data_IF_767586127408
#
_entry.id   IF_767586127408
#
_cell.length_a   1.000
_cell.length_b   1.000
_cell.length_c   1.000
_cell.angle_alpha   90.00
_cell.angle_beta   90.00
_cell.angle_gamma   90.00
#
_symmetry.space_group_name_H-M   'P 1'
#
loop_
_entity.id
_entity.type
_entity.pdbx_description
1 polymer ?
#
# COMPACT_ATOMS: atom_id res chain seq x y z
N UNK A 1 -31.50 59.01 -5.64
CA UNK A 1 -30.85 58.13 -6.81
C UNK A 1 -30.29 57.48 -5.50
N UNK A 2 -30.02 57.42 -4.49
CA UNK A 2 -29.23 56.69 -3.90
C UNK A 2 -29.56 55.06 -3.11
N UNK A 3 -31.04 55.15 -3.22
CA UNK A 3 -31.93 53.85 -2.41
C UNK A 3 -32.01 52.75 -3.06
N UNK A 4 -31.55 52.66 -4.55
CA UNK A 4 -31.79 51.45 -5.27
C UNK A 4 -30.56 50.80 -6.00
N UNK A 5 -29.06 51.45 -5.56
CA UNK A 5 -27.80 50.73 -5.63
C UNK A 5 -27.77 49.83 -4.17
N UNK A 6 -28.17 50.15 -3.32
CA UNK A 6 -27.75 49.28 -1.74
C UNK A 6 -28.87 48.20 -1.96
N UNK A 7 -30.32 47.59 -2.36
CA UNK A 7 -30.60 46.47 -2.96
C UNK A 7 -29.63 45.68 -4.33
N UNK A 8 -29.85 46.59 -4.98
CA UNK A 8 -28.53 45.50 -6.13
C UNK A 8 -27.46 44.90 -5.52
N UNK A 9 -26.55 45.59 -4.45
CA UNK A 9 -25.73 44.99 -3.47
C UNK A 9 -25.59 43.34 -3.02
N UNK A 10 -27.06 43.80 -2.05
CA UNK A 10 -27.80 42.68 -1.27
C UNK A 10 -28.43 41.66 -2.26
N UNK A 11 -28.39 41.60 -3.30
CA UNK A 11 -29.26 40.81 -3.99
C UNK A 11 -27.77 39.86 -4.71
N UNK A 12 -26.75 40.82 -5.02
CA UNK A 12 -25.32 39.94 -5.23
C UNK A 12 -24.46 39.10 -4.68
N UNK A 13 -24.92 39.72 -3.36
CA UNK A 13 -24.43 38.43 -2.62
C UNK A 13 -24.87 37.43 -1.81
N UNK A 14 -26.12 37.31 -2.24
CA UNK A 14 -27.31 36.27 -1.74
C UNK A 14 -27.09 35.12 -2.92
N UNK A 15 -26.08 35.15 -4.29
CA UNK A 15 -25.91 34.45 -4.86
C UNK A 15 -24.29 33.73 -4.83
N UNK A 16 -23.33 34.09 -4.04
CA UNK A 16 -22.84 33.54 -3.81
C UNK A 16 -22.40 32.52 -2.58
N UNK A 17 -24.36 31.79 -2.24
CA UNK A 17 -24.11 30.71 -1.41
C UNK A 17 -23.44 29.57 -2.70
N UNK A 18 -22.55 28.82 -2.33
CA UNK A 18 -21.84 27.55 -2.93
C UNK A 18 -23.45 26.67 -2.87
N UNK A 19 -24.29 26.27 -4.02
CA UNK A 19 -25.03 25.41 -4.53
C UNK A 19 -24.41 23.91 -3.59
N UNK A 20 -24.37 22.82 -2.87
CA UNK A 20 -24.29 21.79 -2.43
C UNK A 20 -24.40 21.16 -4.20
N UNK A 21 -23.15 21.45 -4.84
CA UNK A 21 -22.23 20.25 -5.25
C UNK A 21 -22.52 19.37 -4.70
N UNK A 22 -23.28 18.39 -4.81
CA UNK A 22 -23.35 16.90 -4.65
C UNK A 22 -22.62 16.54 -5.75
N UNK A 23 -20.89 16.47 -4.93
CA UNK A 23 -19.95 15.40 -5.32
C UNK A 23 -21.42 14.23 -5.13
N UNK A 24 -21.90 13.65 -6.13
CA UNK A 24 -22.23 12.04 -6.10
C UNK A 24 -20.82 12.04 -6.87
N UNK A 25 -19.62 11.43 -5.90
CA UNK A 25 -18.72 11.00 -6.14
C UNK A 25 -19.07 9.86 -6.79
N UNK A 26 -19.02 9.59 -8.23
CA UNK A 26 -18.55 7.98 -8.45
C UNK A 26 -17.61 7.35 -7.32
N UNK A 27 -18.46 6.32 -6.92
CA UNK A 27 -17.52 5.93 -5.73
C UNK A 27 -16.83 5.03 -6.74
N UNK A 28 -15.93 4.68 -6.90
CA UNK A 28 -15.05 4.01 -7.81
C UNK A 28 -15.73 2.68 -7.61
N UNK A 29 -16.36 2.19 -9.01
CA UNK A 29 -16.94 0.53 -9.04
C UNK A 29 -16.14 -0.49 -7.79
N UNK A 30 -14.70 -0.02 -8.27
CA UNK A 30 -13.86 -0.80 -7.39
C UNK A 30 -13.88 -0.43 -6.04
N UNK A 31 -13.47 0.46 -5.71
CA UNK A 31 -13.75 1.03 -4.02
C UNK A 31 -15.32 -0.16 -2.94
N UNK A 32 -16.02 0.21 -4.37
CA UNK A 32 -17.26 -0.63 -3.56
C UNK A 32 -17.00 -2.60 -3.55
N UNK A 33 -16.16 -2.72 -4.51
CA UNK A 33 -15.41 -4.16 -4.49
C UNK A 33 -14.89 -4.47 -2.90
N UNK A 34 -13.94 -3.37 -2.92
CA UNK A 34 -12.88 -3.21 -1.51
C UNK A 34 -13.99 -3.58 -0.49
N UNK A 35 -15.09 -2.99 -0.73
CA UNK A 35 -16.17 -3.00 0.76
C UNK A 35 -16.48 -4.55 1.14
N UNK A 36 -17.19 -4.67 -0.26
CA UNK A 36 -17.52 -6.25 0.15
C UNK A 36 -16.52 -7.27 0.54
N UNK A 37 -15.38 -6.77 -0.24
CA UNK A 37 -14.44 -8.25 0.10
C UNK A 37 -13.85 -7.98 1.75
N UNK A 38 -13.74 -6.97 2.48
CA UNK A 38 -13.82 -6.93 3.93
C UNK A 38 -14.95 -7.28 4.66
N UNK A 39 -16.40 -6.60 4.01
CA UNK A 39 -17.48 -7.48 5.01
C UNK A 39 -17.58 -9.02 5.04
N UNK A 40 -16.96 -9.60 3.65
CA UNK A 40 -16.68 -10.93 3.88
C UNK A 40 -15.90 -11.46 4.55
N UNK A 41 -14.38 -10.98 5.02
CA UNK A 41 -14.05 -11.17 5.71
C UNK A 41 -13.97 -10.92 6.98
N UNK A 42 -14.51 -9.50 7.78
CA UNK A 42 -15.23 -9.61 9.20
C UNK A 42 -16.29 -10.71 9.27
N UNK A 43 -17.24 -11.32 8.66
CA UNK A 43 -17.99 -12.27 8.59
C UNK A 43 -17.10 -13.78 9.16
N UNK A 44 -16.08 -13.77 8.12
CA UNK A 44 -15.21 -14.99 8.46
C UNK A 44 -14.65 -14.89 9.80
N UNK A 45 -14.13 -13.74 10.13
CA UNK A 45 -13.31 -13.84 11.61
C UNK A 45 -14.00 -13.98 12.82
N UNK A 46 -15.76 -13.32 12.44
CA UNK A 46 -17.01 -13.68 13.74
C UNK A 46 -17.78 -15.19 13.11
N UNK A 47 -16.34 -15.87 12.57
CA UNK A 47 -17.54 -17.52 12.73
C UNK A 47 -18.52 -18.04 11.55
N UNK A 48 -18.56 -16.81 10.45
CA UNK A 48 -20.17 -16.60 9.93
C UNK A 48 -20.28 -16.86 8.70
N UNK A 49 -19.20 -18.00 8.78
CA UNK A 49 -18.80 -18.60 7.13
C UNK A 49 -19.72 -18.47 6.04
N UNK A 50 -21.39 -18.95 6.87
CA UNK A 50 -22.35 -18.89 5.58
C UNK A 50 -22.95 -17.59 4.72
N UNK A 51 -22.46 -16.97 5.49
CA UNK A 51 -22.78 -15.35 5.08
C UNK A 51 -21.78 -14.95 4.34
N UNK A 52 -20.83 -15.13 4.84
CA UNK A 52 -19.28 -14.64 4.14
C UNK A 52 -19.18 -15.74 2.95
N UNK A 53 -20.00 -16.18 2.49
CA UNK A 53 -19.93 -17.12 1.20
C UNK A 53 -20.59 -16.34 0.54
N UNK A 54 -22.17 -15.56 1.16
CA UNK A 54 -23.09 -15.52 -0.32
C UNK A 54 -22.56 -14.13 -0.36
N UNK A 55 -21.39 -13.54 0.93
CA UNK A 55 -21.12 -12.07 0.42
C UNK A 55 -20.24 -12.29 -0.83
N UNK A 56 -19.40 -13.16 -0.32
CA UNK A 56 -18.26 -13.90 -1.90
C UNK A 56 -19.21 -14.20 -3.27
N UNK A 57 -20.29 -14.14 -3.08
CA UNK A 57 -20.90 -14.25 -4.10
C UNK A 57 -21.62 -13.11 -5.12
N UNK A 58 -21.82 -12.37 -3.86
CA UNK A 58 -22.48 -10.98 -4.67
C UNK A 58 -21.33 -9.86 -5.18
N UNK A 59 -20.01 -10.15 -4.64
CA UNK A 59 -18.77 -9.24 -5.09
C UNK A 59 -18.52 -9.91 -6.62
N UNK A 60 -19.13 -11.14 -6.55
CA UNK A 60 -18.87 -11.93 -8.68
C UNK A 60 -19.83 -11.00 -9.03
N UNK A 61 -20.95 -11.03 -8.73
CA UNK A 61 -22.25 -10.30 -9.64
C UNK A 61 -21.89 -9.09 -9.46
N UNK A 62 -21.29 -7.91 -8.52
CA UNK A 62 -21.11 -6.54 -8.56
C UNK A 62 -19.67 -6.51 -9.45
N UNK A 63 -18.73 -7.53 -9.76
CA UNK A 63 -17.48 -7.77 -10.19
C UNK A 63 -17.96 -7.45 -11.85
N UNK A 64 -19.07 -8.29 -12.74
CA UNK A 64 -19.41 -8.06 -13.74
C UNK A 64 -20.11 -6.95 -14.27
N UNK A 65 -20.76 -6.61 -13.32
CA UNK A 65 -22.39 -5.53 -13.29
C UNK A 65 -21.82 -4.02 -13.29
N UNK A 66 -20.63 -4.27 -12.43
CA UNK A 66 -19.55 -2.92 -12.66
C UNK A 66 -19.02 -2.46 -13.83
N UNK A 67 -18.30 -3.47 -14.50
CA UNK A 67 -17.57 -3.56 -15.55
C UNK A 67 -16.09 -3.58 -14.81
N UNK A 68 -15.64 -4.03 -14.03
CA UNK A 68 -14.49 -4.28 -13.20
C UNK A 68 -13.48 -5.13 -13.90
N UNK A 69 -13.82 -5.96 -15.04
CA UNK A 69 -12.95 -6.53 -15.39
C UNK A 69 -12.01 -5.49 -16.50
N UNK A 70 -12.67 -4.40 -17.10
CA UNK A 70 -12.53 -3.72 -18.22
C UNK A 70 -11.54 -2.49 -17.41
N UNK A 71 -11.69 -2.36 -15.83
CA UNK A 71 -10.30 -1.64 -15.19
C UNK A 71 -9.15 -2.76 -15.00
N UNK A 72 -9.06 -3.70 -14.97
CA UNK A 72 -7.79 -4.46 -15.05
C UNK A 72 -6.74 -4.41 -15.78
N UNK A 73 -5.53 -4.07 -15.52
CA UNK A 73 -4.26 -3.88 -16.73
C UNK A 73 -3.66 -4.93 -16.88
N UNK A 74 -4.25 -6.54 -16.43
CA UNK A 74 -3.05 -7.57 -17.43
C UNK A 74 -4.01 -8.32 -16.70
N UNK A 75 -3.84 -9.72 -17.34
CA UNK A 75 -4.19 -11.13 -17.37
C UNK A 75 -3.83 -11.47 -16.47
N UNK A 76 -2.60 -11.35 -15.27
CA UNK A 76 -2.80 -11.24 -14.22
C UNK A 76 -3.29 -11.24 -12.97
N UNK A 77 -3.61 -9.47 -12.80
CA UNK A 77 -4.65 -9.24 -12.29
C UNK A 77 -5.80 -9.97 -12.24
N UNK A 78 -6.13 -10.31 -13.40
CA UNK A 78 -7.92 -11.49 -13.56
C UNK A 78 -7.64 -12.39 -13.14
N UNK A 79 -6.56 -13.21 -13.35
CA UNK A 79 -6.25 -14.76 -12.78
C UNK A 79 -6.14 -14.39 -11.57
N UNK A 80 -5.20 -13.64 -10.68
CA UNK A 80 -5.22 -13.65 -9.13
C UNK A 80 -6.75 -13.03 -8.53
N UNK A 81 -7.46 -12.33 -8.81
CA UNK A 81 -8.94 -11.96 -8.20
C UNK A 81 -10.08 -13.25 -8.12
N UNK A 82 -9.96 -13.97 -9.84
CA UNK A 82 -10.62 -15.34 -10.27
C UNK A 82 -10.36 -16.24 -8.89
N UNK A 83 -8.91 -16.47 -9.46
CA UNK A 83 -8.28 -17.73 -8.40
C UNK A 83 -8.55 -17.58 -6.82
N UNK A 84 -8.38 -16.25 -6.72
CA UNK A 84 -7.92 -16.38 -5.04
C UNK A 84 -9.49 -16.28 -4.17
N UNK A 85 -10.47 -15.56 -5.21
CA UNK A 85 -12.04 -15.70 -5.16
C UNK A 85 -12.67 -17.07 -5.31
N UNK A 86 -12.17 -17.70 -5.92
CA UNK A 86 -12.94 -19.38 -6.12
C UNK A 86 -12.52 -20.03 -4.55
N UNK A 87 -11.28 -19.52 -4.34
CA UNK A 87 -10.71 -20.03 -3.39
C UNK A 87 -11.57 -19.79 -2.10
N UNK A 88 -11.36 -18.71 -1.82
CA UNK A 88 -12.12 -18.21 -0.79
C UNK A 88 -13.44 -18.83 -0.89
N UNK A 89 -14.60 -18.65 -1.61
CA UNK A 89 -15.57 -19.00 -1.57
C UNK A 89 -15.73 -20.90 -1.37
N UNK A 90 -15.01 -21.69 -1.88
CA UNK A 90 -14.53 -23.06 -1.69
C UNK A 90 -14.34 -23.67 -0.55
N UNK A 91 -13.63 -22.71 0.23
CA UNK A 91 -12.75 -22.76 1.63
C UNK A 91 -14.01 -22.42 2.52
N UNK A 92 -14.85 -21.75 2.56
CA UNK A 92 -16.15 -21.23 3.36
C UNK A 92 -16.90 -22.31 3.48
N UNK A 93 -17.02 -23.26 2.75
CA UNK A 93 -17.80 -25.00 2.73
C UNK A 93 -17.12 -25.94 3.03
N UNK A 94 -15.69 -25.75 2.96
CA UNK A 94 -14.84 -27.36 3.13
C UNK A 94 -14.68 -27.24 4.54
N UNK A 95 -14.31 -28.59 4.94
CA UNK A 95 -14.43 -29.24 6.27
C UNK A 95 -12.68 -29.13 6.55
N UNK A 96 -12.28 -28.05 7.00
CA UNK A 96 -10.96 -27.03 7.14
C UNK A 96 -11.16 -26.15 8.34
N UNK A 97 -10.29 -26.55 9.25
CA UNK A 97 -9.87 -25.30 9.77
C UNK A 97 -10.53 -23.95 10.10
N UNK A 98 -10.78 -23.36 11.01
CA UNK A 98 -11.35 -21.88 10.93
C UNK A 98 -10.63 -21.18 10.70
N UNK A 99 -9.06 -21.25 10.72
CA UNK A 99 -8.11 -20.48 10.26
C UNK A 99 -7.56 -20.03 8.72
N UNK A 100 -8.06 -21.47 8.22
CA UNK A 100 -7.89 -21.92 7.17
C UNK A 100 -8.87 -21.28 6.26
N UNK A 101 -10.00 -21.07 6.66
CA UNK A 101 -11.28 -20.15 5.81
C UNK A 101 -10.92 -18.99 6.11
N UNK A 102 -10.33 -18.27 6.98
CA UNK A 102 -10.06 -16.96 7.42
C UNK A 102 -8.40 -16.50 6.49
N UNK A 103 -7.70 -17.70 6.61
CA UNK A 103 -6.36 -17.06 5.32
C UNK A 103 -6.94 -16.68 3.90
N UNK A 104 -8.14 -17.96 2.96
CA UNK A 104 -8.50 -17.92 2.01
C UNK A 104 -9.16 -16.81 1.93
N UNK A 105 -10.02 -16.13 2.56
CA UNK A 105 -10.51 -14.76 2.28
C UNK A 105 -9.88 -13.16 2.91
N UNK A 106 -8.91 -13.97 3.62
CA UNK A 106 -7.37 -12.72 3.89
C UNK A 106 -6.80 -12.12 2.56
N UNK A 107 -6.60 -13.62 2.02
CA UNK A 107 -5.47 -13.84 0.25
C UNK A 107 -6.09 -12.82 -0.65
N UNK A 108 -7.31 -13.16 -1.18
CA UNK A 108 -8.60 -12.41 -1.85
C UNK A 108 -8.73 -11.27 -1.28
N UNK A 109 -8.78 -10.65 0.15
CA UNK A 109 -9.02 -9.44 0.32
C UNK A 109 -7.88 -8.49 0.21
N UNK A 110 -6.30 -9.13 0.04
CA UNK A 110 -5.46 -8.53 -0.16
C UNK A 110 -5.22 -8.45 -1.82
N UNK A 111 -5.73 -9.06 -2.31
CA UNK A 111 -5.63 -8.98 -3.85
C UNK A 111 -6.54 -8.04 -4.67
N UNK A 112 -7.85 -7.93 -3.84
CA UNK A 112 -8.68 -6.64 -4.09
C UNK A 112 -7.78 -5.45 -3.93
N UNK A 113 -7.75 -5.43 -2.91
CA UNK A 113 -6.77 -4.40 -2.07
C UNK A 113 -5.57 -3.79 -3.57
N UNK A 114 -4.83 -4.54 -3.46
CA UNK A 114 -3.76 -4.65 -4.45
C UNK A 114 -4.10 -3.87 -5.63
N UNK A 115 -4.63 -4.54 -6.66
CA UNK A 115 -5.38 -4.05 -7.62
C UNK A 115 -5.76 -2.49 -8.04
N UNK A 116 -6.25 -2.11 -6.92
CA UNK A 116 -6.67 -0.42 -7.28
C UNK A 116 -5.84 0.42 -5.90
N UNK A 117 -5.17 -0.16 -5.04
CA UNK A 117 -3.92 0.59 -4.30
C UNK A 117 -2.81 1.44 -4.78
N UNK A 118 -2.98 2.48 -4.69
CA UNK A 118 -1.63 3.27 -5.81
C UNK A 118 -0.09 3.60 -4.87
N UNK A 119 -1.02 3.54 -3.09
CA UNK A 119 0.00 3.83 -2.36
C UNK A 119 -0.30 3.15 -0.84
N UNK A 120 0.85 2.42 -0.68
CA UNK A 120 0.74 1.33 0.65
C UNK A 120 -0.57 0.16 0.52
N UNK A 121 -0.80 -1.13 -0.43
CA UNK A 121 -1.29 -1.77 -0.60
C UNK A 121 -1.38 -2.41 0.97
N UNK A 122 -2.57 -3.34 1.45
CA UNK A 122 -2.28 -3.62 2.43
C UNK A 122 -1.94 -5.03 3.02
N UNK A 123 -1.02 -5.66 2.00
CA UNK A 123 -0.40 -6.77 2.08
C UNK A 123 0.57 -6.39 2.64
N UNK A 124 1.31 -5.02 2.40
CA UNK A 124 2.51 -4.52 2.85
C UNK A 124 2.61 -4.76 4.75
N UNK A 125 1.06 -4.59 5.20
CA UNK A 125 1.09 -4.60 6.79
C UNK A 125 1.80 -6.06 7.24
N UNK A 126 1.65 -7.31 6.37
CA UNK A 126 1.94 -8.55 6.95
C UNK A 126 3.19 -8.53 6.78
N UNK A 127 4.40 -7.44 6.64
CA UNK A 127 5.92 -7.42 7.04
C UNK A 127 6.06 -7.83 8.36
N UNK A 128 5.94 -7.37 9.45
CA UNK A 128 6.51 -8.10 10.22
C UNK A 128 6.30 -9.72 10.80
N UNK A 129 4.75 -9.80 9.95
CA UNK A 129 4.44 -11.27 10.42
C UNK A 129 5.33 -11.89 9.74
N UNK A 130 5.91 -11.44 7.87
CA UNK A 130 6.39 -12.51 7.36
C UNK A 130 7.97 -12.39 8.05
N UNK A 131 8.23 -11.42 8.31
CA UNK A 131 10.15 -10.92 8.36
C UNK A 131 10.18 -11.90 9.86
N UNK A 132 9.36 -11.95 10.66
CA UNK A 132 9.21 -12.66 12.01
C UNK A 132 9.45 -14.01 11.88
N UNK A 133 8.83 -14.83 10.93
CA UNK A 133 8.96 -16.11 10.68
C UNK A 133 9.93 -16.12 10.39
N UNK A 134 10.49 -15.19 9.07
CA UNK A 134 12.10 -15.42 8.58
C UNK A 134 13.24 -15.55 9.53
N UNK A 135 12.58 -14.63 10.55
CA UNK A 135 13.88 -14.40 11.72
C UNK A 135 14.10 -15.98 12.47
N UNK A 136 12.73 -16.78 12.63
CA UNK A 136 12.73 -17.92 13.16
C UNK A 136 13.51 -19.11 12.66
N UNK A 137 13.43 -18.85 11.33
CA UNK A 137 14.46 -20.10 10.40
C UNK A 137 15.60 -19.64 10.64
N UNK A 138 16.10 -18.46 10.33
CA UNK A 138 17.57 -17.76 10.52
C UNK A 138 18.01 -18.49 11.98
N UNK A 139 17.30 -18.16 12.72
CA UNK A 139 17.62 -18.84 14.80
C UNK A 139 17.50 -20.17 14.45
N UNK A 140 16.66 -21.12 13.91
CA UNK A 140 16.87 -22.47 14.00
C UNK A 140 18.01 -22.97 12.82
N UNK A 141 18.37 -22.81 11.70
CA UNK A 141 19.76 -23.06 11.05
C UNK A 141 20.61 -22.53 11.82
N UNK A 142 20.77 -21.48 12.74
CA UNK A 142 21.95 -21.14 13.55
C UNK A 142 22.00 -22.32 14.58
N UNK A 143 21.26 -22.96 14.77
CA UNK A 143 21.33 -23.81 15.97
C UNK A 143 21.38 -25.02 15.60
N UNK A 144 21.59 -24.88 14.60
CA UNK A 144 21.01 -27.04 13.57
C UNK A 144 20.54 -27.62 14.18
N UNK A 145 19.18 -26.80 14.20
CA UNK A 145 17.88 -27.81 14.92
C UNK A 145 17.08 -28.15 13.75
N UNK A 146 17.17 -29.01 12.67
CA UNK A 146 16.54 -29.08 11.43
C UNK A 146 15.41 -29.59 11.84
N UNK A 147 14.48 -30.28 12.32
CA UNK A 147 13.49 -30.11 13.12
C UNK A 147 12.71 -28.56 13.22
N UNK A 148 13.01 -27.84 13.93
CA UNK A 148 12.79 -26.68 14.65
C UNK A 148 12.88 -25.81 13.09
N UNK A 149 13.77 -25.78 12.15
CA UNK A 149 14.12 -25.08 10.79
C UNK A 149 12.79 -25.66 9.98
N UNK A 150 12.79 -26.89 10.05
CA UNK A 150 11.56 -27.13 8.88
C UNK A 150 10.29 -26.33 9.41
N UNK A 151 9.21 -26.75 10.65
CA UNK A 151 8.50 -26.05 11.16
C UNK A 151 8.33 -24.51 11.63
N UNK A 152 9.78 -23.84 11.19
CA UNK A 152 9.94 -22.16 10.84
C UNK A 152 9.49 -22.12 9.49
N UNK A 153 9.93 -22.89 8.87
CA UNK A 153 10.10 -22.34 7.10
C UNK A 153 9.07 -22.85 6.58
N UNK A 154 8.30 -23.87 7.15
CA UNK A 154 6.42 -24.68 6.96
C UNK A 154 5.59 -22.77 7.43
N UNK A 155 6.03 -22.46 8.06
CA UNK A 155 5.24 -21.07 8.93
C UNK A 155 5.67 -20.15 8.06
N UNK A 156 6.67 -19.88 7.86
CA UNK A 156 7.44 -18.48 6.29
C UNK A 156 6.31 -18.84 5.25
N UNK A 157 6.19 -19.73 4.94
CA UNK A 157 5.62 -20.19 3.25
C UNK A 157 4.34 -19.93 3.59
N UNK A 158 3.79 -20.28 4.51
CA UNK A 158 2.18 -20.03 5.13
C UNK A 158 1.75 -18.87 4.88
N UNK A 159 3.13 -17.97 5.83
CA UNK A 159 3.29 -15.71 5.63
C UNK A 159 3.04 -15.67 4.33
N UNK A 160 4.11 -16.46 3.17
CA UNK A 160 4.29 -15.66 1.87
C UNK A 160 3.26 -16.43 1.14
N UNK A 161 2.48 -17.28 1.43
CA UNK A 161 1.35 -17.68 0.55
C UNK A 161 0.44 -17.05 -0.01
N UNK A 162 0.17 -16.23 1.10
CA UNK A 162 -0.94 -15.10 2.08
C UNK A 162 -0.43 -13.96 1.08
N UNK A 163 0.32 -13.68 0.88
CA UNK A 163 0.46 -12.48 0.03
C UNK A 163 1.13 -12.23 -1.34
N UNK A 164 1.59 -13.77 -1.47
CA UNK A 164 1.92 -14.21 -2.81
C UNK A 164 1.45 -13.32 -4.14
N UNK A 165 0.11 -13.60 -4.15
CA UNK A 165 -0.42 -13.21 -5.49
C UNK A 165 -0.78 -11.87 -5.19
N UNK A 166 -1.15 -11.17 -4.83
CA UNK A 166 -0.78 -9.46 -4.34
C UNK A 166 0.49 -9.05 -4.59
N UNK A 167 1.95 -9.57 -4.19
CA UNK A 167 3.15 -8.86 -4.19
C UNK A 167 3.06 -9.59 -5.86
N UNK A 168 2.60 -10.62 -6.55
CA UNK A 168 2.97 -10.63 -7.81
C UNK A 168 2.01 -9.38 -8.68
N UNK A 169 0.91 -8.57 -8.06
CA UNK A 169 0.45 -7.73 -8.51
C UNK A 169 1.07 -6.64 -8.48
N UNK A 170 1.66 -5.78 -7.47
CA UNK A 170 1.98 -4.94 -7.01
C UNK A 170 4.28 -4.78 -6.98
N UNK A 171 4.50 -5.82 -7.14
CA UNK A 171 6.41 -5.75 -7.38
C UNK A 171 6.58 -6.43 -8.57
N UNK A 172 7.15 -5.96 -9.30
CA UNK A 172 8.32 -6.04 -10.36
C UNK A 172 8.43 -8.12 -10.28
N UNK A 173 8.19 -8.48 -11.75
CA UNK A 173 8.10 -9.63 -11.23
C UNK A 173 9.71 -9.98 -11.36
N UNK A 174 10.59 -9.46 -11.75
CA UNK A 174 12.21 -9.99 -11.40
C UNK A 174 11.98 -9.73 -9.86
N UNK A 175 11.51 -8.99 -9.30
CA UNK A 175 11.80 -9.29 -7.36
C UNK A 175 11.09 -10.32 -6.88
N UNK A 176 9.87 -10.70 -7.30
CA UNK A 176 8.96 -11.24 -7.08
C UNK A 176 9.66 -12.80 -7.41
N UNK A 177 10.13 -12.97 -8.18
CA UNK A 177 10.96 -14.66 -8.98
C UNK A 177 11.99 -14.84 -7.84
N UNK A 178 12.75 -13.98 -7.46
CA UNK A 178 13.92 -13.93 -6.72
C UNK A 178 13.77 -14.10 -5.60
N UNK A 179 12.83 -13.72 -4.94
CA UNK A 179 12.20 -14.18 -3.24
C UNK A 179 11.76 -16.20 -3.54
N UNK A 180 10.98 -16.15 -4.79
CA UNK A 180 9.60 -17.54 -4.90
C UNK A 180 11.29 -18.49 -5.20
N UNK A 181 12.61 -18.23 -5.87
CA UNK A 181 13.74 -18.79 -6.08
C UNK A 181 14.32 -18.96 -4.43
N UNK A 182 14.56 -17.85 -3.92
CA UNK A 182 15.46 -17.64 -2.65
C UNK A 182 14.63 -19.08 -1.48
N UNK A 183 13.38 -18.82 -1.63
CA UNK A 183 12.36 -19.74 -0.82
C UNK A 183 12.35 -21.12 -0.96
N UNK A 184 12.31 -21.37 -2.44
CA UNK A 184 12.67 -22.90 -2.71
C UNK A 184 13.76 -23.25 -3.02
N UNK A 185 15.32 -22.49 -2.59
CA UNK A 185 16.21 -22.75 -2.28
C UNK A 185 16.60 -23.21 -0.89
N UNK A 186 15.60 -22.95 0.05
CA UNK A 186 16.07 -22.61 1.80
C UNK A 186 15.10 -23.92 2.01
N UNK A 187 13.96 -24.57 1.31
CA UNK A 187 13.22 -25.54 1.07
C UNK A 187 13.93 -27.02 0.80
N UNK A 188 15.01 -27.05 -0.48
CA UNK A 188 16.15 -27.98 -0.76
C UNK A 188 16.50 -28.67 0.16
N UNK A 189 17.62 -29.94 0.04
CA UNK A 189 17.96 -31.23 0.97
C UNK A 189 19.26 -30.29 1.14
N UNK A 190 19.79 -29.84 -0.03
CA UNK A 190 21.14 -28.98 -0.49
C UNK A 190 21.71 -27.93 0.22
N UNK A 191 20.93 -27.12 0.79
CA UNK A 191 20.21 -26.61 1.97
C UNK A 191 21.43 -26.68 3.26
N UNK A 192 21.42 -28.26 3.53
CA UNK A 192 21.76 -29.15 4.61
C UNK A 192 22.94 -29.18 4.59
N UNK A 193 23.69 -29.75 2.84
CA UNK A 193 24.81 -30.05 2.52
C UNK A 193 25.81 -29.25 2.64
N UNK A 194 25.43 -27.62 2.83
CA UNK A 194 26.79 -26.73 2.53
C UNK A 194 27.07 -26.44 3.73
N UNK A 195 28.45 -25.75 3.55
CA UNK A 195 28.95 -24.86 4.72
C UNK A 195 27.88 -24.39 5.68
N UNK A 196 28.14 -23.81 6.83
CA UNK A 196 27.34 -23.11 7.79
C UNK A 196 28.10 -21.47 7.07
N UNK A 197 29.24 -21.35 6.89
CA UNK A 197 29.71 -19.62 5.93
C UNK A 197 27.94 -19.99 4.64
N UNK A 198 28.20 -20.78 3.74
CA UNK A 198 27.08 -20.33 2.80
C UNK A 198 25.74 -20.88 2.78
N UNK A 199 25.44 -21.56 4.05
CA UNK A 199 24.02 -21.52 4.53
C UNK A 199 23.12 -20.24 5.32
N UNK A 200 24.80 -19.24 6.27
CA UNK A 200 24.44 -17.99 6.89
C UNK A 200 24.44 -17.08 5.45
N UNK A 201 25.53 -17.33 4.56
CA UNK A 201 25.22 -15.97 2.73
C UNK A 201 23.99 -16.15 2.60
N UNK A 202 23.43 -17.54 2.20
CA UNK A 202 21.68 -17.84 1.45
C UNK A 202 20.82 -16.99 2.21
N UNK A 203 20.90 -17.17 3.44
CA UNK A 203 19.63 -16.87 4.64
C UNK A 203 20.42 -15.44 4.49
N UNK A 204 21.12 -15.05 4.00
CA UNK A 204 21.38 -13.44 4.30
C UNK A 204 20.78 -12.52 2.94
N UNK A 205 20.98 -13.37 1.95
CA UNK A 205 20.84 -13.28 0.83
C UNK A 205 18.99 -13.13 0.65
N UNK A 206 18.19 -14.10 0.64
CA UNK A 206 17.24 -14.35 0.82
C UNK A 206 16.14 -13.46 1.87
N UNK A 207 16.81 -12.94 3.12
CA UNK A 207 16.14 -12.16 3.56
C UNK A 207 16.54 -10.67 2.96
N UNK A 208 17.26 -10.90 2.66
CA UNK A 208 17.42 -9.04 1.96
C UNK A 208 16.33 -9.34 0.58
N UNK A 209 16.42 -10.18 0.02
CA UNK A 209 15.18 -10.00 -1.31
C UNK A 209 13.61 -10.20 -0.37
N UNK A 210 13.05 -10.71 0.19
CA UNK A 210 12.46 -10.52 0.88
C UNK A 210 11.99 -8.84 1.58
N UNK A 211 12.83 -8.33 2.07
CA UNK A 211 12.66 -7.19 2.41
C UNK A 211 12.74 -6.24 1.35
N UNK A 212 13.46 -6.33 0.13
CA UNK A 212 13.19 -5.90 -1.26
C UNK A 212 11.57 -5.84 -1.69
N UNK A 213 10.73 -6.89 -1.30
CA UNK A 213 9.55 -7.18 -1.48
C UNK A 213 8.68 -5.61 -1.04
N UNK A 214 8.94 -5.24 0.28
CA UNK A 214 8.51 -4.14 0.98
C UNK A 214 8.57 -3.00 0.88
N UNK A 215 10.23 -2.86 0.45
CA UNK A 215 10.70 -1.58 0.67
C UNK A 215 10.38 -1.07 -0.93
N UNK A 216 10.17 -1.56 -2.21
CA UNK A 216 9.61 -1.10 -3.18
C UNK A 216 8.51 -0.31 -2.78
N UNK A 217 7.53 -0.81 -2.46
CA UNK A 217 6.36 -0.21 -2.46
C UNK A 217 6.05 1.26 -1.27
N UNK A 218 7.03 1.33 -0.34
CA UNK A 218 6.83 2.41 0.82
C UNK A 218 7.46 3.60 0.29
N UNK A 219 8.44 3.26 -0.91
CA UNK A 219 9.23 4.28 -1.33
C UNK A 219 8.06 5.49 -1.91
N UNK A 220 6.97 5.20 -2.30
CA UNK A 220 6.49 6.50 -2.73
C UNK A 220 5.50 7.04 -1.75
N UNK A 221 5.86 6.76 -0.71
CA UNK A 221 5.46 7.47 0.29
C UNK A 221 6.22 8.90 0.92
N UNK A 222 7.21 8.96 0.02
CA UNK A 222 7.63 10.53 0.11
C UNK A 222 6.74 11.74 -0.48
N UNK A 223 5.86 11.48 0.47
CA UNK A 223 4.70 12.75 0.28
C UNK A 223 5.18 14.11 -0.69
N UNK A 224 4.94 14.27 -1.73
CA UNK A 224 5.05 15.23 -2.69
C UNK A 224 4.46 16.39 -2.21
N UNK A 225 3.52 16.25 -1.01
CA UNK A 225 2.86 17.63 -0.44
C UNK A 225 4.04 18.26 0.51
N UNK A 226 5.07 17.07 1.01
CA UNK A 226 6.11 17.68 2.21
C UNK A 226 7.34 18.48 1.88
N UNK A 227 7.69 17.78 0.61
CA UNK A 227 8.68 18.11 -0.27
C UNK A 227 8.14 19.93 -0.67
N UNK A 228 6.85 19.81 -1.34
CA UNK A 228 6.53 21.19 -1.92
C UNK A 228 5.93 22.30 -1.01
N UNK A 229 5.72 21.42 0.45
CA UNK A 229 5.58 22.31 1.48
C UNK A 229 6.42 23.04 2.03
N UNK A 230 7.83 22.14 2.24
CA UNK A 230 9.28 22.89 2.82
C UNK A 230 9.94 23.85 1.48
N UNK A 231 9.48 23.49 0.27
CA UNK A 231 9.76 24.37 -0.61
C UNK A 231 9.41 25.44 -0.88
N UNK A 232 7.77 25.87 -0.65
CA UNK A 232 6.78 26.78 -0.29
C UNK A 232 7.51 27.57 0.94
N UNK A 233 6.99 26.96 1.70
CA UNK A 233 7.55 27.74 3.35
C UNK A 233 9.09 28.50 3.33
N UNK A 234 10.00 27.05 2.85
CA UNK A 234 11.20 27.79 2.85
C UNK A 234 11.74 28.83 1.38
N UNK A 235 10.82 29.01 0.15
CA UNK A 235 10.64 29.81 -0.23
C UNK A 235 10.19 31.49 -0.09
N UNK A 236 9.60 31.12 0.83
CA UNK A 236 8.71 32.41 1.28
C UNK A 236 9.86 33.38 2.16
N UNK A 237 10.33 32.05 3.29
CA UNK A 237 11.33 32.80 3.81
C UNK A 237 12.21 33.24 3.52
N UNK A 238 12.92 32.53 2.63
CA UNK A 238 13.98 33.61 1.20
C UNK A 238 13.59 34.57 0.49
N UNK A 239 12.78 34.74 -0.12
CA UNK A 239 12.26 35.75 -0.28
C UNK A 239 11.93 37.04 0.18
N UNK A 240 11.69 37.01 1.50
CA UNK A 240 11.19 38.10 2.65
C UNK A 240 12.64 38.20 3.40
N UNK A 241 13.25 37.49 3.26
CA UNK A 241 14.88 38.18 3.85
C UNK A 241 15.66 38.51 2.82
N UNK A 242 15.66 37.97 1.24
CA UNK A 242 16.15 38.99 0.30
C UNK A 242 15.15 40.19 0.05
N UNK A 243 14.47 40.39 0.21
CA UNK A 243 13.61 41.71 -0.30
C UNK A 243 14.17 42.39 1.12
N UNK A 244 14.10 42.24 2.21
CA UNK A 244 13.92 43.40 3.55
C UNK A 244 15.69 43.11 3.55
N UNK A 245 17.11 42.11 3.01
CA UNK A 245 18.02 42.86 2.67
C UNK A 245 18.59 43.41 1.42
N UNK A 246 18.01 43.61 0.36
CA UNK A 246 18.15 44.38 -0.63
C UNK A 246 17.44 45.69 -0.22
N UNK A 247 16.00 45.84 0.54
CA UNK A 247 15.50 47.18 1.12
C UNK A 247 16.51 47.88 1.68
N UNK A 248 17.41 47.18 2.77
CA UNK A 248 18.27 47.47 3.80
C UNK A 248 19.60 48.07 3.05
N UNK A 249 20.31 47.07 2.35
CA UNK A 249 21.06 47.81 1.32
C UNK A 249 21.27 49.01 0.60
N UNK A 250 19.85 49.12 0.14
CA UNK A 250 19.63 50.62 -0.52
C UNK A 250 19.44 51.70 0.78
N UNK A 251 18.85 51.25 1.48
CA UNK A 251 18.48 52.40 2.65
C UNK A 251 20.31 53.11 2.81
N UNK A 252 21.13 52.03 3.16
CA UNK A 252 22.95 52.31 3.84
C UNK A 252 23.50 53.11 2.61
N UNK A 253 22.77 52.81 1.06
CA UNK A 253 23.58 53.61 -0.17
C UNK A 253 23.08 55.10 -0.19
N UNK A 254 21.82 55.03 0.24
CA UNK A 254 21.08 56.57 0.40
C UNK A 254 21.71 57.42 1.37
N UNK A 255 21.60 56.57 2.62
CA UNK A 255 22.43 57.42 3.63
C UNK A 255 23.92 57.91 3.18
N UNK A 256 24.83 56.79 2.99
CA UNK A 256 26.07 56.92 2.22
C UNK A 256 26.10 58.48 1.41
N UNK A 257 25.17 58.49 0.47
CA UNK A 257 25.39 59.69 -0.43
C UNK A 257 24.79 60.86 0.28
N UNK A 258 23.84 61.16 1.01
CA UNK A 258 23.63 62.08 1.80
C UNK A 258 24.53 62.43 2.50
N UNK A 259 26.14 62.03 3.20
CA UNK A 259 26.92 62.63 3.96
C UNK A 259 27.85 62.67 3.55
N UNK A 260 28.11 62.71 2.03
CA UNK A 260 29.19 63.11 1.21
C UNK A 260 28.89 64.77 1.20
N UNK A 261 29.57 65.85 1.29
CA UNK A 261 29.75 67.44 0.74
C UNK A 261 30.51 67.04 -0.35
N UNK A 262 29.66 67.81 -1.17
CA UNK A 262 29.88 68.07 -2.48
C UNK A 262 31.57 69.26 -2.16
N UNK A 263 32.29 68.55 -2.93
CA UNK A 263 33.97 69.15 -3.40
C UNK A 263 33.84 69.75 -4.57
#
# INVERSE_FOLDING_TARGET
MMKRIGLAMLLSLAFLWPAPIGVAGQTNGWEQLDDISDEALQLAKNGRFVEAKEVLRYFSERFFALGAKERLKSADELRAVTVTHEQAVKAMTAPIPAEDKVAAITQFRLVVDAIHSTYQPLWTEMEPAVMGAFAAVEKAAQQGEQKAYAAALRQLLDRYTLIEPSVKIDVPPEIATKVDDDLEALQAAAFWQRGEGEQREQLADARHDLEALFAGVKKDEADPSLIWVMIFTGGVIVLTLTYVGWRKYKGEKEEKRARQPEE
#
